data_IF_884165265760
#
_entry.id   IF_884165265760
#
_cell.length_a   1.000
_cell.length_b   1.000
_cell.length_c   1.000
_cell.angle_alpha   90.00
_cell.angle_beta   90.00
_cell.angle_gamma   90.00
#
_symmetry.space_group_name_H-M   'P 1'
#
loop_
_entity.id
_entity.type
_entity.pdbx_description
1 polymer ?
#
# COMPACT_ATOMS: atom_id res chain seq x y z
N UNK A 1 -8.70 -11.89 -5.63
CA UNK A 1 -7.54 -11.26 -7.17
C UNK A 1 -7.16 -9.96 -6.39
N UNK A 2 -5.92 -9.51 -6.77
CA UNK A 2 -5.44 -8.29 -6.35
C UNK A 2 -6.13 -7.23 -8.13
N UNK A 3 -6.25 -6.22 -8.10
CA UNK A 3 -6.13 -6.03 -9.49
C UNK A 3 -5.29 -5.77 -10.48
N UNK A 4 -4.05 -5.89 -9.83
CA UNK A 4 -2.94 -6.03 -10.97
C UNK A 4 -2.12 -7.64 -10.56
N UNK A 5 -1.49 -7.96 -11.51
CA UNK A 5 -0.71 -9.38 -11.30
C UNK A 5 0.56 -9.04 -10.11
N UNK A 6 0.53 -9.97 -9.55
CA UNK A 6 1.62 -10.25 -8.66
C UNK A 6 3.19 -9.54 -9.08
N UNK A 7 3.75 -10.24 -10.62
CA UNK A 7 4.66 -10.40 -11.33
C UNK A 7 5.17 -8.95 -11.60
N UNK A 8 4.47 -7.48 -11.14
CA UNK A 8 5.07 -6.10 -11.46
C UNK A 8 5.42 -6.15 -9.92
N UNK A 9 5.23 -6.59 -9.13
CA UNK A 9 6.67 -6.66 -7.55
C UNK A 9 7.95 -7.86 -8.06
N UNK A 10 7.32 -8.60 -8.74
CA UNK A 10 8.80 -9.61 -9.02
C UNK A 10 9.86 -9.01 -9.94
N UNK A 11 9.19 -8.57 -11.11
CA UNK A 11 10.25 -7.29 -11.85
C UNK A 11 10.89 -6.43 -11.06
N UNK A 12 10.45 -5.88 -9.70
CA UNK A 12 10.83 -4.98 -8.60
C UNK A 12 12.34 -5.45 -8.24
N UNK A 13 11.60 -7.15 -7.50
CA UNK A 13 12.49 -7.66 -6.67
C UNK A 13 14.12 -7.86 -6.91
N UNK A 14 14.75 -7.28 -6.04
CA UNK A 14 16.52 -7.50 -6.71
C UNK A 14 17.25 -8.66 -5.29
N UNK A 15 16.88 -10.26 -6.13
CA UNK A 15 16.92 -11.20 -5.52
C UNK A 15 18.62 -12.00 -5.49
N UNK A 16 19.61 -11.00 -6.19
CA UNK A 16 20.73 -11.46 -6.10
C UNK A 16 21.64 -10.44 -5.31
N UNK A 17 20.83 -9.08 -4.63
CA UNK A 17 21.15 -8.48 -3.54
C UNK A 17 20.83 -9.26 -2.12
N UNK A 18 19.67 -9.48 -1.86
CA UNK A 18 19.26 -10.13 -1.00
C UNK A 18 20.15 -11.61 -1.04
N UNK A 19 20.45 -12.68 -2.35
CA UNK A 19 21.37 -13.69 -2.01
C UNK A 19 22.95 -12.97 -1.20
N UNK A 20 23.83 -11.79 -2.04
CA UNK A 20 24.86 -11.22 -1.84
C UNK A 20 24.82 -10.91 -0.42
N UNK A 21 23.27 -9.99 0.24
CA UNK A 21 23.56 -9.96 2.04
C UNK A 21 23.20 -11.16 2.30
N UNK A 22 22.84 -12.12 2.37
CA UNK A 22 22.57 -13.52 3.25
C UNK A 22 24.14 -14.18 2.95
N UNK A 23 24.89 -14.09 2.25
CA UNK A 23 26.40 -14.59 2.00
C UNK A 23 27.13 -13.60 3.15
N UNK A 24 26.86 -12.24 2.79
CA UNK A 24 27.96 -11.78 4.00
C UNK A 24 27.26 -11.70 5.28
N UNK A 25 26.34 -12.21 5.82
CA UNK A 25 25.68 -12.60 6.64
C UNK A 25 26.48 -13.21 7.01
N UNK A 26 26.29 -14.84 6.89
CA UNK A 26 26.99 -15.63 6.62
C UNK A 26 28.69 -15.78 7.13
N UNK A 27 29.26 -15.02 6.30
CA UNK A 27 31.02 -14.67 6.23
C UNK A 27 31.19 -14.22 7.53
N UNK A 28 30.10 -13.03 8.05
CA UNK A 28 30.28 -12.51 9.08
C UNK A 28 30.32 -13.58 10.69
N UNK A 29 29.78 -14.29 10.43
CA UNK A 29 29.35 -15.38 11.47
C UNK A 29 30.45 -16.56 11.51
N UNK A 30 30.90 -17.06 10.33
CA UNK A 30 31.99 -17.62 9.97
C UNK A 30 33.47 -17.00 10.80
N UNK A 31 33.10 -15.72 10.66
CA UNK A 31 34.77 -14.46 10.89
C UNK A 31 34.65 -14.19 12.17
N UNK A 32 33.54 -14.19 12.82
CA UNK A 32 32.99 -13.95 14.55
C UNK A 32 33.40 -15.39 15.07
N UNK A 33 33.02 -16.42 14.53
CA UNK A 33 33.45 -18.18 15.13
C UNK A 33 34.98 -18.36 15.29
N UNK A 34 35.54 -18.28 14.02
CA UNK A 34 36.80 -18.22 13.80
C UNK A 34 37.83 -17.27 14.63
N UNK A 35 37.49 -16.12 14.82
CA UNK A 35 38.07 -15.28 15.94
C UNK A 35 37.91 -15.35 17.33
N UNK A 36 36.88 -16.12 17.50
CA UNK A 36 36.84 -17.06 19.18
C UNK A 36 37.42 -18.18 19.49
N UNK A 37 37.53 -18.69 18.40
CA UNK A 37 38.56 -19.95 18.12
C UNK A 37 40.06 -19.38 18.66
N UNK A 38 40.70 -18.79 17.65
CA UNK A 38 41.88 -17.80 18.38
C UNK A 38 41.73 -16.96 19.20
N UNK A 39 40.70 -16.43 19.78
CA UNK A 39 40.82 -16.02 21.20
C UNK A 39 41.11 -16.73 22.16
N UNK A 40 40.46 -17.98 22.28
CA UNK A 40 40.25 -18.67 23.49
C UNK A 40 41.71 -19.81 23.51
N UNK A 41 42.02 -20.37 22.02
CA UNK A 41 43.53 -20.33 21.67
C UNK A 41 44.70 -19.84 22.66
N UNK A 42 44.41 -18.46 22.29
CA UNK A 42 45.66 -17.38 23.17
C UNK A 42 45.58 -17.53 24.68
N UNK A 43 44.26 -17.62 24.75
CA UNK A 43 43.92 -17.56 26.23
C UNK A 43 44.70 -18.96 26.80
N UNK A 44 44.28 -20.40 26.30
CA UNK A 44 44.67 -21.18 27.07
C UNK A 44 46.34 -21.89 26.64
N UNK A 45 46.72 -20.85 26.00
CA UNK A 45 48.53 -21.11 25.77
C UNK A 45 49.63 -19.83 26.29
N UNK A 46 48.70 -19.21 27.03
CA UNK A 46 49.69 -17.51 27.53
C UNK A 46 50.29 -17.68 27.80
N UNK A 47 51.19 -18.51 28.49
CA UNK A 47 52.75 -18.89 29.19
C UNK A 47 53.70 -19.72 28.02
N UNK A 48 53.35 -20.44 26.70
CA UNK A 48 53.76 -21.19 26.24
C UNK A 48 54.60 -20.30 25.09
N UNK A 49 53.86 -19.40 24.70
CA UNK A 49 54.74 -18.25 23.19
C UNK A 49 56.16 -17.79 23.75
N UNK A 50 57.34 -17.81 22.35
CA UNK A 50 58.28 -17.33 23.04
C UNK A 50 58.36 -15.75 22.26
N UNK A 51 59.28 -14.77 22.39
CA UNK A 51 59.06 -13.57 21.62
C UNK A 51 59.10 -13.68 20.52
N UNK A 52 59.48 -14.52 19.95
CA UNK A 52 59.89 -14.77 18.21
C UNK A 52 58.43 -14.77 17.63
N UNK A 53 57.92 -15.81 18.24
CA UNK A 53 56.50 -16.23 17.55
C UNK A 53 55.27 -15.04 17.31
N UNK A 54 55.31 -14.11 18.77
CA UNK A 54 54.34 -13.39 18.90
C UNK A 54 55.08 -12.25 17.54
N UNK A 55 56.28 -11.99 17.55
CA UNK A 55 56.80 -10.94 16.57
C UNK A 55 56.23 -11.18 15.25
N UNK A 56 56.83 -12.66 15.03
CA UNK A 56 56.43 -13.13 13.51
C UNK A 56 55.12 -12.77 13.57
N UNK A 57 54.13 -13.30 14.16
CA UNK A 57 52.66 -13.52 14.26
C UNK A 57 52.24 -11.95 13.79
N UNK A 58 52.87 -10.88 14.34
CA UNK A 58 52.35 -9.32 14.82
C UNK A 58 52.84 -8.72 13.13
N UNK A 59 53.88 -9.32 12.65
CA UNK A 59 54.61 -8.94 11.61
C UNK A 59 54.06 -9.37 10.00
N UNK A 60 53.31 -10.64 10.35
CA UNK A 60 52.48 -11.61 9.25
C UNK A 60 51.02 -10.81 8.89
N UNK A 61 50.28 -10.29 10.28
CA UNK A 61 49.36 -9.43 10.80
C UNK A 61 49.09 -8.24 10.00
N UNK A 62 50.33 -7.33 9.94
CA UNK A 62 50.71 -6.18 9.63
C UNK A 62 50.69 -5.94 8.09
N UNK A 63 51.65 -7.05 7.84
CA UNK A 63 51.74 -7.27 6.07
C UNK A 63 50.67 -8.26 5.13
N UNK A 64 49.69 -8.83 5.45
CA UNK A 64 48.58 -9.33 4.86
C UNK A 64 49.03 -10.62 4.58
N UNK A 65 50.21 -11.52 4.94
CA UNK A 65 50.37 -12.40 4.58
C UNK A 65 49.90 -13.58 5.20
N UNK A 66 49.06 -14.77 4.72
CA UNK A 66 48.74 -15.66 5.53
C UNK A 66 50.27 -16.63 6.22
N UNK A 67 50.30 -16.69 7.52
CA UNK A 67 51.79 -17.80 7.95
C UNK A 67 51.27 -19.12 7.17
N UNK A 68 52.74 -20.02 7.03
CA UNK A 68 52.71 -21.33 6.47
C UNK A 68 51.62 -22.28 7.65
N UNK A 69 50.82 -23.35 7.40
CA UNK A 69 50.66 -23.65 8.47
C UNK A 69 51.48 -24.74 8.91
N UNK A 70 52.17 -24.82 9.44
CA UNK A 70 53.11 -25.89 10.01
C UNK A 70 52.78 -26.78 11.30
N UNK A 71 52.24 -25.60 12.05
CA UNK A 71 51.19 -25.82 13.51
C UNK A 71 50.33 -25.46 13.78
N UNK A 72 49.29 -26.04 14.49
CA UNK A 72 47.90 -25.81 15.07
C UNK A 72 47.44 -24.31 14.87
N UNK A 73 48.37 -23.81 15.36
CA UNK A 73 48.15 -22.17 15.77
C UNK A 73 47.98 -21.47 14.87
N UNK A 74 49.06 -22.25 13.61
CA UNK A 74 49.14 -21.51 12.29
C UNK A 74 47.59 -21.93 11.45
N UNK A 75 47.02 -22.93 11.85
CA UNK A 75 45.65 -22.98 11.00
C UNK A 75 44.75 -22.29 11.72
N UNK A 76 44.54 -22.18 13.07
CA UNK A 76 43.25 -21.69 13.50
C UNK A 76 43.57 -19.76 12.73
N UNK A 77 45.14 -19.77 12.94
CA UNK A 77 45.04 -17.84 12.40
C UNK A 77 44.51 -18.05 10.96
N UNK A 78 45.64 -19.12 10.08
CA UNK A 78 44.91 -19.03 8.50
C UNK A 78 43.65 -18.73 8.62
N UNK A 79 43.24 -20.20 9.66
CA UNK A 79 41.21 -19.70 9.31
C UNK A 79 40.50 -18.68 9.39
N UNK A 80 40.80 -18.14 10.20
CA UNK A 80 40.64 -16.48 10.82
C UNK A 80 41.03 -15.74 9.81
N UNK A 81 41.89 -15.48 9.23
CA UNK A 81 42.03 -14.73 8.06
C UNK A 81 41.40 -14.93 6.96
N UNK A 82 41.42 -16.17 6.48
CA UNK A 82 40.70 -16.67 4.92
C UNK A 82 39.33 -16.19 5.25
N UNK A 83 39.07 -16.09 7.14
CA UNK A 83 37.36 -16.04 7.02
C UNK A 83 37.00 -13.77 6.96
N UNK A 84 38.14 -13.63 7.65
CA UNK A 84 38.26 -11.96 7.06
C UNK A 84 38.62 -11.78 5.87
N UNK A 85 38.87 -12.69 4.48
CA UNK A 85 39.15 -11.83 3.42
C UNK A 85 37.45 -12.36 2.80
N UNK A 86 36.82 -13.60 3.00
CA UNK A 86 35.39 -13.90 2.65
C UNK A 86 34.66 -12.52 2.57
N UNK A 87 34.48 -12.20 3.82
CA UNK A 87 33.71 -10.83 4.44
C UNK A 87 34.35 -9.83 3.43
N UNK A 88 35.50 -9.69 3.55
CA UNK A 88 35.78 -8.49 2.40
C UNK A 88 35.00 -8.34 0.91
N UNK A 89 35.58 -10.00 0.47
CA UNK A 89 34.68 -10.44 -1.10
C UNK A 89 33.03 -10.34 -1.00
N UNK A 90 32.59 -10.40 -0.40
CA UNK A 90 30.76 -10.35 0.29
C UNK A 90 30.54 -9.33 0.21
N UNK A 91 31.32 -8.16 0.74
CA UNK A 91 30.98 -6.85 1.07
C UNK A 91 30.92 -6.38 -0.24
N UNK A 92 31.83 -6.76 -1.10
CA UNK A 92 32.01 -6.24 -2.63
C UNK A 92 31.38 -6.74 -3.32
N UNK A 93 31.02 -8.02 -3.24
CA UNK A 93 30.09 -8.25 -4.00
C UNK A 93 28.32 -8.11 -3.82
N UNK A 94 28.02 -7.65 -2.64
CA UNK A 94 26.70 -6.72 -2.25
C UNK A 94 26.97 -5.43 -2.76
N UNK A 95 27.86 -4.68 -2.74
CA UNK A 95 28.42 -3.45 -3.38
C UNK A 95 27.74 -3.44 -4.61
N UNK A 96 28.73 -4.13 -5.00
CA UNK A 96 28.01 -4.25 -6.81
C UNK A 96 26.88 -4.54 -6.87
N UNK A 97 25.87 -5.62 -6.22
CA UNK A 97 24.77 -6.16 -6.25
C UNK A 97 24.20 -4.80 -6.30
N UNK A 98 24.04 -4.08 -5.50
CA UNK A 98 23.42 -2.89 -4.85
C UNK A 98 23.38 -1.87 -6.26
N UNK A 99 24.62 -1.39 -6.97
CA UNK A 99 24.68 -0.45 -7.54
C UNK A 99 23.63 -1.23 -8.66
N UNK A 100 23.98 -2.03 -9.08
CA UNK A 100 23.18 -2.81 -10.72
C UNK A 100 21.68 -3.19 -10.39
N UNK A 101 21.75 -3.47 -9.12
CA UNK A 101 19.80 -4.25 -8.90
C UNK A 101 19.02 -2.90 -8.53
N UNK A 102 19.69 -1.90 -8.15
CA UNK A 102 18.83 -0.86 -7.79
C UNK A 102 18.98 0.20 -9.16
N UNK A 103 19.35 0.09 -10.22
CA UNK A 103 19.32 0.70 -10.83
C UNK A 103 18.06 0.06 -12.01
N UNK A 104 17.97 -0.91 -12.04
CA UNK A 104 16.76 -2.01 -12.63
C UNK A 104 15.64 -2.01 -12.13
N UNK A 105 15.61 -2.50 -10.71
CA UNK A 105 14.80 -1.93 -9.82
C UNK A 105 14.01 -0.85 -9.84
N UNK A 106 14.86 0.27 -10.53
CA UNK A 106 14.06 1.61 -10.01
C UNK A 106 13.14 1.72 -11.27
N UNK A 107 14.21 1.66 -12.64
CA UNK A 107 13.44 1.28 -13.93
C UNK A 107 11.97 0.61 -14.00
N UNK A 108 12.10 -0.59 -13.16
CA UNK A 108 10.74 -1.67 -13.35
C UNK A 108 9.93 -0.74 -12.37
N UNK A 109 9.84 -0.25 -11.71
CA UNK A 109 9.33 0.30 -10.46
C UNK A 109 8.21 1.41 -11.47
N UNK A 110 9.40 2.37 -11.94
CA UNK A 110 8.61 3.68 -12.70
C UNK A 110 7.84 3.17 -13.91
N UNK A 111 8.06 1.56 -14.93
CA UNK A 111 7.75 1.51 -15.78
C UNK A 111 6.17 0.74 -15.34
N UNK A 112 5.96 -0.07 -14.20
CA UNK A 112 4.96 -0.49 -13.28
C UNK A 112 4.35 0.69 -12.76
N UNK A 113 4.26 1.87 -12.53
CA UNK A 113 4.00 2.93 -11.77
C UNK A 113 3.13 3.33 -12.58
N UNK A 114 3.71 4.12 -14.18
CA UNK A 114 3.55 4.69 -15.41
C UNK A 114 2.19 4.00 -15.89
N UNK A 115 2.71 1.99 -15.73
CA UNK A 115 1.23 1.28 -16.25
C UNK A 115 0.34 1.56 -15.98
N UNK A 116 -0.19 0.75 -14.31
CA UNK A 116 -0.86 0.72 -13.38
C UNK A 116 -1.44 1.74 -12.63
N UNK A 117 -0.48 2.60 -12.18
CA UNK A 117 -1.21 3.68 -11.13
C UNK A 117 -2.05 4.24 -11.36
N UNK A 118 -2.34 5.30 -12.54
CA UNK A 118 -2.73 6.59 -13.00
C UNK A 118 -4.38 5.97 -12.51
N UNK A 119 -4.53 4.92 -12.82
CA UNK A 119 -6.32 4.44 -12.88
C UNK A 119 -6.66 4.66 -11.76
N UNK A 120 -5.82 4.11 -10.64
CA UNK A 120 -5.97 3.65 -9.34
C UNK A 120 -5.64 5.05 -8.15
N UNK A 121 -4.84 5.72 -8.75
CA UNK A 121 -4.76 6.99 -8.36
C UNK A 121 -6.18 8.50 -8.01
N UNK A 122 -7.12 8.25 -9.14
CA UNK A 122 -8.04 8.97 -9.07
C UNK A 122 -8.45 9.05 -8.17
N UNK A 123 -8.67 8.18 -6.99
CA UNK A 123 -9.56 7.98 -5.74
C UNK A 123 -8.18 8.13 -4.46
N UNK A 124 -6.83 8.52 -4.35
CA UNK A 124 -5.98 8.53 -3.72
C UNK A 124 -6.03 10.32 -3.41
N UNK A 125 -5.39 10.47 -1.78
CA UNK A 125 -5.44 12.02 -1.52
C UNK A 125 -5.18 12.62 -2.47
N UNK A 126 -6.02 13.59 -1.86
CA UNK A 126 -5.48 15.18 -2.79
C UNK A 126 -4.11 15.26 -3.51
N UNK A 127 -3.77 15.88 -4.34
CA UNK A 127 -2.48 15.98 -4.86
C UNK A 127 -1.52 14.79 -5.08
N UNK A 128 -2.21 13.72 -4.87
CA UNK A 128 -1.08 12.57 -5.09
C UNK A 128 -0.70 12.17 -6.05
N UNK A 129 -2.61 12.34 -7.09
CA UNK A 129 -2.84 12.46 -8.94
C UNK A 129 -1.50 12.85 -9.39
N UNK A 130 -1.85 14.25 -9.01
CA UNK A 130 -1.43 16.01 -9.71
C UNK A 130 0.25 15.48 -9.66
N UNK A 131 0.72 15.17 -8.62
CA UNK A 131 2.46 14.79 -8.35
C UNK A 131 3.07 13.76 -8.92
N UNK A 132 1.77 12.20 -9.23
CA UNK A 132 2.15 11.30 -9.41
C UNK A 132 2.15 11.40 -11.36
N UNK A 133 0.67 12.08 -11.72
CA UNK A 133 0.79 12.26 -12.99
C UNK A 133 1.80 12.91 -13.67
N UNK A 134 2.32 14.36 -13.11
CA UNK A 134 3.46 15.15 -13.15
C UNK A 134 4.98 13.78 -13.81
N UNK A 135 4.99 13.46 -13.24
CA UNK A 135 6.10 12.91 -12.84
C UNK A 135 6.13 11.40 -14.09
N UNK A 136 5.21 11.11 -14.12
CA UNK A 136 4.84 9.44 -14.82
C UNK A 136 4.82 10.31 -16.47
N UNK A 137 4.04 11.38 -17.05
CA UNK A 137 3.77 12.33 -18.18
C UNK A 137 5.30 13.18 -18.50
N UNK A 138 6.37 12.95 -18.01
CA UNK A 138 7.60 13.42 -18.54
C UNK A 138 8.11 12.18 -19.07
N UNK A 139 7.73 11.53 -20.05
CA UNK A 139 8.45 10.70 -21.10
C UNK A 139 10.17 10.92 -21.28
N UNK A 140 10.35 10.47 -21.62
CA UNK A 140 11.90 10.52 -22.07
C UNK A 140 13.24 11.27 -21.40
N UNK A 141 13.02 12.16 -20.07
CA UNK A 141 13.52 12.19 -18.93
C UNK A 141 14.07 11.26 -18.37
N UNK A 142 15.40 11.24 -18.25
CA UNK A 142 16.16 9.92 -17.68
C UNK A 142 16.01 10.05 -15.77
N UNK A 143 15.38 8.82 -15.87
CA UNK A 143 15.15 8.82 -14.30
C UNK A 143 16.08 10.20 -13.21
N UNK A 144 15.47 10.39 -12.50
CA UNK A 144 15.93 11.73 -11.88
C UNK A 144 16.79 11.50 -10.79
N UNK A 145 18.23 12.02 -10.68
CA UNK A 145 18.69 11.92 -9.35
C UNK A 145 18.40 11.51 -7.98
N UNK A 146 18.41 10.70 -7.51
CA UNK A 146 17.14 9.98 -6.03
C UNK A 146 18.09 10.64 -5.06
N UNK A 147 17.88 12.03 -4.65
CA UNK A 147 17.90 12.79 -3.71
C UNK A 147 16.48 12.25 -2.77
N UNK A 148 16.59 13.26 -1.82
CA UNK A 148 15.72 13.13 -0.39
C UNK A 148 14.42 12.60 -0.56
N UNK A 149 13.76 13.60 -1.68
CA UNK A 149 12.57 13.72 -2.18
C UNK A 149 12.23 12.47 -3.12
N UNK A 150 13.38 12.23 -4.16
CA UNK A 150 12.75 11.11 -5.23
C UNK A 150 12.81 9.59 -3.97
N UNK A 151 13.39 9.51 -3.20
CA UNK A 151 13.36 8.68 -2.02
C UNK A 151 12.42 8.58 -1.51
N UNK A 152 11.30 9.13 -1.09
CA UNK A 152 10.40 9.35 -0.43
C UNK A 152 9.03 8.95 -1.67
N UNK A 153 8.97 9.41 -2.84
CA UNK A 153 8.45 9.29 -3.75
C UNK A 153 7.78 7.97 -4.61
N UNK A 154 9.46 7.70 -4.68
CA UNK A 154 9.74 5.89 -4.95
C UNK A 154 9.03 5.29 -4.10
N UNK A 155 8.95 5.26 -2.59
CA UNK A 155 8.54 4.71 -1.42
C UNK A 155 7.12 4.34 -1.61
N UNK A 156 6.89 5.91 -2.20
CA UNK A 156 4.84 5.74 -2.13
C UNK A 156 4.98 4.99 -3.07
N UNK A 157 5.00 5.10 -4.27
CA UNK A 157 5.06 4.17 -5.67
C UNK A 157 4.92 2.61 -5.51
N UNK A 158 5.82 2.47 -4.80
CA UNK A 158 6.32 0.95 -4.86
C UNK A 158 4.88 0.48 -3.53
N UNK A 159 4.90 1.25 -2.62
CA UNK A 159 3.55 0.77 -1.30
C UNK A 159 2.58 0.71 -2.06
N UNK A 160 1.82 1.79 -3.40
CA UNK A 160 0.72 1.43 -3.85
C UNK A 160 0.91 0.33 -4.88
N UNK A 161 2.10 -0.42 -5.69
CA UNK A 161 2.31 -1.19 -6.23
C UNK A 161 2.21 -2.20 -5.15
N UNK A 162 2.54 -1.99 -4.35
CA UNK A 162 2.56 -2.96 -3.18
C UNK A 162 0.94 -3.78 -2.86
N UNK A 163 0.64 -2.55 -2.60
CA UNK A 163 -1.23 -2.70 -2.28
C UNK A 163 -1.73 -3.53 -3.19
N UNK A 164 -2.06 -2.70 -4.52
CA UNK A 164 -2.51 -3.10 -5.49
C UNK A 164 -2.49 -4.69 -6.32
N UNK A 165 -1.00 -5.13 -6.22
CA UNK A 165 -0.63 -6.45 -6.33
C UNK A 165 -0.75 -7.44 -5.26
N UNK A 166 -0.41 -6.76 -4.13
CA UNK A 166 -0.63 -8.06 -2.85
C UNK A 166 -1.46 -7.92 -2.15
N UNK A 167 -2.81 -6.92 -2.18
CA UNK A 167 -4.11 -6.81 -1.55
C UNK A 167 -4.78 -7.08 -2.05
N UNK A 168 -5.96 -7.72 -1.62
CA UNK A 168 -7.36 -7.76 -2.54
C UNK A 168 -8.32 -7.08 -1.56
N UNK A 169 -8.31 -5.93 -1.83
CA UNK A 169 -8.64 -5.01 -1.43
C UNK A 169 -10.05 -4.19 -2.25
N UNK A 170 -11.41 -4.01 -1.60
CA UNK A 170 -12.51 -4.07 -2.70
C UNK A 170 -12.26 -2.31 -2.70
N UNK A 171 -11.44 -1.27 -2.26
CA UNK A 171 -11.12 0.12 -2.66
C UNK A 171 -10.80 0.70 -3.67
N UNK A 172 -11.87 1.66 -4.69
CA UNK A 172 -11.03 1.98 -5.77
C UNK A 172 -11.41 0.77 -6.89
N UNK A 173 -10.53 1.06 -8.09
CA UNK A 173 -10.06 0.18 -9.38
C UNK A 173 -9.97 -1.16 -8.74
N UNK A 174 -8.91 -1.38 -7.34
CA UNK A 174 -8.21 -2.42 -6.73
C UNK A 174 -9.02 -3.44 -6.58
N UNK A 175 -10.03 -3.93 -6.53
CA UNK A 175 -10.67 -4.85 -6.12
C UNK A 175 -11.42 -5.88 -6.97
N UNK A 176 -11.57 -6.46 -8.07
CA UNK A 176 -12.57 -7.41 -8.74
C UNK A 176 -13.59 -8.42 -7.80
N UNK A 177 -14.43 -7.72 -7.65
CA UNK A 177 -15.38 -8.68 -6.96
C UNK A 177 -16.09 -9.81 -7.88
N UNK A 178 -15.26 -10.75 -7.76
CA UNK A 178 -15.57 -12.26 -8.84
C UNK A 178 -17.41 -12.67 -8.12
N UNK A 179 -17.84 -12.64 -9.11
CA UNK A 179 -19.10 -13.37 -8.80
C UNK A 179 -18.45 -15.19 -9.02
N UNK A 180 -19.07 -16.09 -7.97
CA UNK A 180 -19.20 -17.31 -9.19
C UNK A 180 -19.99 -18.33 -8.47
N UNK A 181 -20.21 -19.49 -9.24
CA UNK A 181 -21.31 -20.58 -9.02
C UNK A 181 -20.73 -21.47 -8.26
N UNK A 182 -21.84 -22.20 -7.72
CA UNK A 182 -21.53 -23.42 -6.84
C UNK A 182 -22.25 -24.44 -8.02
N UNK A 183 -21.63 -25.42 -8.01
CA UNK A 183 -22.33 -26.81 -8.95
C UNK A 183 -21.88 -27.76 -8.13
N UNK A 184 -23.06 -28.86 -7.51
CA UNK A 184 -23.05 -30.07 -7.05
C UNK A 184 -21.83 -30.98 -7.33
N UNK A 185 -21.48 -32.11 -6.48
CA UNK A 185 -20.24 -33.02 -6.93
C UNK A 185 -18.88 -32.17 -7.42
N UNK A 186 -18.68 -31.24 -7.02
CA UNK A 186 -17.93 -30.50 -7.23
C UNK A 186 -16.79 -30.32 -6.49
N UNK A 187 -16.13 -31.03 -6.19
CA UNK A 187 -15.53 -30.75 -4.71
C UNK A 187 -13.65 -29.44 -4.64
N UNK A 188 -13.48 -29.25 -5.97
CA UNK A 188 -12.76 -28.27 -6.61
C UNK A 188 -13.28 -26.72 -6.43
N UNK A 189 -12.27 -25.95 -6.01
CA UNK A 189 -12.38 -24.37 -6.76
C UNK A 189 -11.30 -24.31 -8.32
N UNK A 190 -12.61 -23.52 -8.57
CA UNK A 190 -11.64 -23.37 -10.20
C UNK A 190 -11.86 -22.20 -10.30
N UNK A 191 -10.71 -21.51 -11.10
CA UNK A 191 -10.66 -19.66 -10.76
C UNK A 191 -10.20 -19.68 -12.79
N UNK A 192 -11.26 -18.78 -13.12
CA UNK A 192 -10.74 -18.47 -14.57
C UNK A 192 -11.10 -17.06 -14.36
N UNK A 193 -10.17 -16.31 -13.63
CA UNK A 193 -10.28 -14.73 -13.96
C UNK A 193 -9.57 -14.34 -15.70
N UNK A 194 -10.97 -13.47 -16.12
CA UNK A 194 -10.26 -12.85 -17.46
C UNK A 194 -10.09 -11.72 -17.49
N UNK A 195 -9.06 -11.62 -18.23
CA UNK A 195 -8.50 -9.61 -18.36
C UNK A 195 -9.52 -8.55 -18.47
N UNK A 196 -9.86 -7.60 -17.90
CA UNK A 196 -10.46 -6.54 -18.09
C UNK A 196 -11.54 -6.03 -16.57
N UNK A 197 -12.61 -5.27 -17.11
CA UNK A 197 -13.75 -4.75 -16.61
C UNK A 197 -14.96 -5.33 -16.63
N UNK A 198 -15.74 -6.32 -16.44
CA UNK A 198 -17.19 -6.99 -16.60
C UNK A 198 -17.99 -5.69 -16.61
N UNK A 199 -18.43 -5.19 -15.49
CA UNK A 199 -19.26 -3.76 -15.07
C UNK A 199 -18.41 -2.56 -14.06
N UNK A 200 -18.49 -1.09 -14.25
CA UNK A 200 -18.49 -0.36 -13.36
C UNK A 200 -19.19 0.42 -13.68
N UNK A 201 -19.39 0.70 -11.64
CA UNK A 201 -20.49 2.06 -11.33
C UNK A 201 -19.54 2.87 -10.66
N UNK A 202 -20.34 4.13 -10.73
CA UNK A 202 -19.78 5.61 -9.85
C UNK A 202 -20.93 5.39 -9.30
N UNK A 203 -20.87 6.08 -7.76
CA UNK A 203 -21.81 6.61 -7.34
C UNK A 203 -20.66 7.89 -6.33
N UNK A 204 -21.66 9.12 -6.24
CA UNK A 204 -21.65 10.11 -5.22
C UNK A 204 -20.92 9.53 -4.06
N UNK A 205 -19.85 10.27 -3.34
CA UNK A 205 -19.44 10.16 -1.76
C UNK A 205 -20.34 11.13 -1.24
N UNK A 206 -20.93 10.23 -0.28
CA UNK A 206 -21.69 10.70 0.71
C UNK A 206 -22.06 12.39 0.79
N UNK A 207 -21.09 12.89 1.04
CA UNK A 207 -20.85 14.44 1.41
C UNK A 207 -21.24 15.29 -0.03
N UNK A 208 -20.71 14.71 -0.91
CA UNK A 208 -20.82 15.68 -2.26
C UNK A 208 -22.32 15.26 -2.79
N UNK A 209 -23.07 13.95 -2.84
CA UNK A 209 -24.26 14.09 -2.81
C UNK A 209 -25.15 14.64 -1.59
N UNK A 210 -24.64 14.93 -0.64
CA UNK A 210 -25.32 15.97 0.56
C UNK A 210 -25.37 17.40 -0.06
N UNK A 211 -24.16 17.77 -0.35
CA UNK A 211 -23.77 19.26 -1.01
C UNK A 211 -24.15 19.58 -1.98
N UNK A 212 -24.49 18.55 -3.26
CA UNK A 212 -25.59 18.73 -4.16
C UNK A 212 -27.14 19.08 -3.99
N UNK A 213 -26.94 17.99 -2.90
CA UNK A 213 -28.57 18.04 -2.50
C UNK A 213 -29.29 19.37 -1.71
N UNK A 214 -27.92 20.00 -0.95
CA UNK A 214 -28.52 21.33 0.03
C UNK A 214 -28.59 22.31 -0.96
N UNK A 215 -27.61 22.61 -1.84
CA UNK A 215 -27.42 23.09 -2.98
C UNK A 215 -28.64 23.30 -3.88
N UNK A 216 -29.34 22.46 -4.56
CA UNK A 216 -30.53 22.28 -5.13
C UNK A 216 -31.72 22.35 -3.94
N UNK A 217 -32.04 22.36 -2.90
CA UNK A 217 -32.77 22.58 -1.72
C UNK A 217 -33.12 24.23 -1.17
N UNK A 218 -31.43 24.65 -1.84
CA UNK A 218 -31.25 25.97 -1.52
C UNK A 218 -31.93 26.88 -2.57
N UNK A 219 -31.70 26.59 -3.86
CA UNK A 219 -32.77 27.37 -4.66
C UNK A 219 -34.21 27.37 -4.65
N UNK A 220 -34.88 28.24 -4.62
CA UNK A 220 -35.92 28.31 -4.20
C UNK A 220 -36.97 27.91 -5.33
N UNK A 221 -36.33 28.14 -7.10
CA UNK A 221 -36.92 27.77 -8.39
C UNK A 221 -37.06 26.38 -8.07
N UNK A 222 -35.62 25.64 -7.77
CA UNK A 222 -35.71 23.73 -8.19
C UNK A 222 -36.25 23.57 -7.32
N UNK A 223 -36.44 24.31 -5.87
CA UNK A 223 -36.98 23.29 -4.07
C UNK A 223 -38.77 23.66 -4.98
N UNK A 224 -39.32 24.61 -5.72
CA UNK A 224 -40.84 24.78 -6.50
C UNK A 224 -41.30 23.23 -7.05
N UNK A 225 -39.97 22.68 -7.92
CA UNK A 225 -40.21 21.75 -9.04
C UNK A 225 -39.93 20.79 -8.27
N UNK A 226 -39.17 20.31 -7.30
CA UNK A 226 -39.04 19.10 -6.46
C UNK A 226 -40.48 18.43 -5.93
N UNK A 227 -40.87 16.97 -5.94
CA UNK A 227 -41.53 16.70 -5.65
C UNK A 227 -41.41 16.13 -4.04
N UNK A 228 -41.99 16.46 -2.65
CA UNK A 228 -41.38 16.49 -1.82
C UNK A 228 -42.14 15.00 -1.31
N UNK A 229 -41.73 14.70 -0.30
CA UNK A 229 -41.85 12.69 -0.01
C UNK A 229 -41.98 12.99 2.03
N UNK A 230 -42.90 12.46 2.50
CA UNK A 230 -42.63 11.79 4.36
C UNK A 230 -41.38 11.20 4.15
N UNK A 231 -40.62 11.95 5.38
CA UNK A 231 -39.49 11.74 5.87
C UNK A 231 -39.61 9.84 5.86
N UNK A 232 -38.50 8.92 5.12
CA UNK A 232 -38.84 7.86 5.36
C UNK A 232 -38.94 6.99 6.40
N UNK A 233 -38.65 7.52 7.91
CA UNK A 233 -38.51 7.18 8.93
C UNK A 233 -40.07 7.83 9.87
N UNK A 234 -40.56 8.52 9.38
CA UNK A 234 -41.97 9.34 9.68
C UNK A 234 -43.34 7.99 9.33
N UNK A 235 -44.07 7.86 9.78
CA UNK A 235 -45.56 7.40 9.56
C UNK A 235 -46.21 8.39 10.22
N UNK A 236 -47.59 8.21 9.21
CA UNK A 236 -48.95 9.11 9.77
C UNK A 236 -49.57 7.72 10.48
N UNK A 237 -50.31 8.31 11.89
CA UNK A 237 -51.29 7.40 12.49
C UNK A 237 -51.77 8.50 12.76
N UNK A 238 -53.45 8.15 12.05
CA UNK A 238 -54.53 8.94 12.81
C UNK A 238 -54.27 10.13 12.42
N UNK A 239 -54.22 11.19 13.49
CA UNK A 239 -53.82 12.89 13.31
C UNK A 239 -52.42 13.18 14.05
N UNK A 240 -51.52 12.30 13.74
CA UNK A 240 -49.71 12.39 14.50
C UNK A 240 -48.99 11.71 13.36
N UNK A 241 -47.86 12.21 13.38
CA UNK A 241 -46.81 12.27 12.83
C UNK A 241 -45.78 11.28 13.67
N UNK A 242 -45.71 10.50 13.72
CA UNK A 242 -44.73 9.43 14.40
C UNK A 242 -42.93 8.85 13.68
N UNK A 243 -42.10 9.18 14.41
CA UNK A 243 -40.88 8.75 13.73
C UNK A 243 -40.84 7.61 14.92
N UNK A 244 -40.11 6.71 13.64
CA UNK A 244 -40.29 5.28 14.22
C UNK A 244 -38.66 5.11 15.05
N UNK A 245 -37.98 5.54 14.63
CA UNK A 245 -36.06 5.46 15.34
C UNK A 245 -36.68 6.24 16.96
N UNK A 246 -37.06 7.19 17.23
CA UNK A 246 -37.21 8.00 18.54
C UNK A 246 -38.61 7.72 19.37
N UNK A 247 -39.71 7.19 18.84
CA UNK A 247 -40.67 7.51 19.20
C UNK A 247 -41.46 8.66 19.31
N UNK A 248 -41.04 9.41 18.89
CA UNK A 248 -41.23 10.91 18.69
C UNK A 248 -42.75 11.19 17.65
N UNK A 249 -43.86 11.87 18.50
CA UNK A 249 -45.01 12.25 17.70
C UNK A 249 -45.31 13.40 18.28
N UNK A 250 -45.83 13.53 16.54
CA UNK A 250 -46.31 15.48 16.69
C UNK A 250 -47.56 15.68 16.22
N UNK A 251 -48.58 16.09 16.64
CA UNK A 251 -50.05 16.42 16.24
C UNK A 251 -50.15 17.24 15.35
N UNK A 252 -51.18 16.89 14.27
CA UNK A 252 -51.11 17.57 12.69
C UNK A 252 -52.29 17.60 13.04
N UNK A 253 -52.69 19.40 12.69
CA UNK A 253 -53.90 19.82 12.06
C UNK A 253 -54.47 19.22 10.79
N UNK A 254 -55.94 19.23 9.91
CA UNK A 254 -56.45 18.92 9.22
C UNK A 254 -55.93 19.17 8.01
N UNK A 255 -55.13 20.54 8.01
CA UNK A 255 -54.40 21.07 6.34
C UNK A 255 -53.40 20.60 6.28
N UNK A 256 -52.54 20.65 7.57
CA UNK A 256 -51.37 19.62 7.42
C UNK A 256 -51.17 18.29 7.42
N UNK A 257 -52.45 17.69 7.96
CA UNK A 257 -52.07 15.63 7.32
C UNK A 257 -52.94 15.80 6.06
N UNK A 258 -53.42 16.79 5.48
CA UNK A 258 -54.08 16.68 4.00
C UNK A 258 -52.60 17.01 2.88
N UNK A 259 -51.91 18.17 3.59
CA UNK A 259 -50.78 18.24 3.16
C UNK A 259 -49.75 17.09 2.97
N UNK A 260 -49.38 16.63 3.67
CA UNK A 260 -48.28 15.48 4.08
C UNK A 260 -49.10 14.18 3.29
N UNK A 261 -50.23 14.06 3.22
CA UNK A 261 -50.47 13.11 2.59
C UNK A 261 -50.41 12.87 0.59
N UNK A 262 -50.51 14.04 0.96
CA UNK A 262 -49.83 15.01 -0.83
C UNK A 262 -48.23 15.10 -1.10
N UNK A 263 -47.28 14.48 -0.11
CA UNK A 263 -46.04 14.80 -0.24
C UNK A 263 -45.80 13.45 -0.46
N UNK A 264 -46.03 12.84 -1.15
CA UNK A 264 -45.49 11.24 -2.01
C UNK A 264 -44.25 10.81 -2.60
N UNK A 265 -43.59 12.23 -3.05
CA UNK A 265 -42.83 12.28 -3.77
C UNK A 265 -43.43 12.38 -4.95
N UNK A 266 -43.83 12.21 -5.62
CA UNK A 266 -44.62 12.11 -7.16
C UNK A 266 -45.12 13.36 -7.31
N UNK A 267 -45.52 14.48 -6.64
CA UNK A 267 -46.61 15.65 -6.90
C UNK A 267 -45.15 16.54 -6.74
N UNK A 268 -45.56 17.48 -7.47
CA UNK A 268 -43.82 18.61 -7.10
C UNK A 268 -44.80 19.71 -6.46
N UNK A 269 -44.15 20.62 -5.75
CA UNK A 269 -43.93 21.18 -4.96
C UNK A 269 -45.23 22.46 -5.23
N UNK A 270 -44.61 23.36 -6.19
CA UNK A 270 -45.94 24.09 -6.36
C UNK A 270 -47.47 23.76 -6.51
N UNK A 271 -47.18 22.73 -7.07
CA UNK A 271 -48.88 21.82 -7.28
C UNK A 271 -49.61 21.37 -6.17
N UNK A 272 -48.80 21.62 -4.96
CA UNK A 272 -49.38 20.83 -3.74
C UNK A 272 -50.04 22.40 -3.19
N UNK A 273 -50.13 23.23 -3.39
CA UNK A 273 -51.32 25.24 -2.91
C UNK A 273 -50.76 25.30 -1.81
N UNK A 274 -49.70 24.72 -1.18
CA UNK A 274 -49.33 25.38 0.41
C UNK A 274 -48.05 25.80 -0.06
N UNK A 275 -48.16 26.89 0.91
CA UNK A 275 -46.85 28.19 0.63
C UNK A 275 -45.33 26.66 1.00
N UNK A 276 -44.16 27.40 0.40
CA UNK A 276 -43.08 26.51 0.36
C UNK A 276 -42.31 27.37 1.05
N UNK A 277 -42.95 27.76 1.85
CA UNK A 277 -42.02 28.23 3.31
C UNK A 277 -43.04 27.43 4.84
N UNK A 278 -44.28 27.10 4.45
CA UNK A 278 -44.78 25.95 5.53
C UNK A 278 -44.22 24.32 5.00
N UNK A 279 -43.42 24.08 3.69
CA UNK A 279 -43.10 22.94 3.06
C UNK A 279 -41.80 22.83 3.48
N UNK A 280 -40.54 24.31 3.94
CA UNK A 280 -39.66 24.42 4.61
C UNK A 280 -39.41 24.22 5.70
N UNK A 281 -40.56 24.75 6.61
CA UNK A 281 -40.35 24.38 8.21
C UNK A 281 -40.52 22.49 8.37
N UNK A 282 -41.96 22.41 7.65
CA UNK A 282 -41.72 20.58 7.67
C UNK A 282 -40.65 19.72 7.71
N UNK A 283 -39.64 20.42 6.76
CA UNK A 283 -38.38 19.41 5.89
C UNK A 283 -37.25 19.83 7.32
N UNK A 284 -37.48 20.71 8.25
CA UNK A 284 -36.24 20.94 9.74
C UNK A 284 -36.18 19.72 10.60
#
# INVERSE_FOLDING_TARGET
MAGVPFDVLEEIATPATFQAAKDLLAAEREFAQAKLEVEEFLACHREEFSKEQLRAWNKAIRSGVIPAAEDEISSSFSACWRSAAKVAGAEGTLTDALVRDLASARDALFTGARKYLPSYLVFAADGVRERVINKLTKDGESIQTRKKQARADERHLLLYLQRIAGKNDSLSAFGPQGWGTIKPGIGTLELDPQPGIARRETFLERWAAHGAAAAINADPEARAEISPRLHPHARIEQDHLIFTETGASYPLDAEMLDLLLHCDGTVPAHSLGANLETLRILAQ
#
